data_IF_923813295973
#
_entry.id   IF_923813295973
#
_cell.length_a   1.000
_cell.length_b   1.000
_cell.length_c   1.000
_cell.angle_alpha   90.00
_cell.angle_beta   90.00
_cell.angle_gamma   90.00
#
_symmetry.space_group_name_H-M   'P 1'
#
loop_
_entity.id
_entity.type
_entity.pdbx_description
1 polymer ?
#
# COMPACT_ATOMS: atom_id res chain seq x y z
N UNK A 1 -12.02 4.74 -3.00
CA UNK A 1 -12.02 4.36 -1.21
C UNK A 1 -10.52 3.42 -1.39
N UNK A 2 -10.46 2.87 0.07
CA UNK A 2 -9.41 2.35 0.12
C UNK A 2 -9.07 1.10 -0.63
N UNK A 3 -8.34 0.21 -0.84
CA UNK A 3 -8.12 -1.26 -1.12
C UNK A 3 -8.63 -2.26 0.18
N UNK A 4 -9.53 -2.94 -0.15
CA UNK A 4 -9.60 -3.85 0.68
C UNK A 4 -8.03 -4.77 1.12
N UNK A 5 -8.78 -5.84 2.20
CA UNK A 5 -7.57 -6.56 2.60
C UNK A 5 -7.29 -7.74 1.45
N UNK A 6 -8.82 -8.29 0.61
CA UNK A 6 -8.28 -8.84 -0.34
C UNK A 6 -7.77 -8.56 -1.73
N UNK A 7 -8.01 -7.24 -2.18
CA UNK A 7 -7.52 -6.23 -3.17
C UNK A 7 -6.44 -6.20 -2.80
N UNK A 8 -5.76 -6.10 -1.75
CA UNK A 8 -4.16 -5.79 -1.33
C UNK A 8 -3.42 -6.90 -1.55
N UNK A 9 -4.05 -8.34 -0.91
CA UNK A 9 -3.49 -9.44 -1.16
C UNK A 9 -3.27 -9.96 -2.83
N UNK A 10 -4.91 -9.88 -3.37
CA UNK A 10 -4.56 -10.06 -5.09
C UNK A 10 -3.44 -9.22 -6.39
N UNK A 11 -3.44 -7.86 -5.42
CA UNK A 11 -1.81 -7.04 -5.72
C UNK A 11 -0.90 -7.48 -5.67
N UNK A 12 -0.33 -7.82 -4.56
CA UNK A 12 0.43 -8.93 -4.12
C UNK A 12 1.25 -9.75 -5.03
N UNK A 13 0.23 -10.65 -4.96
CA UNK A 13 -0.20 -11.93 -5.69
C UNK A 13 0.26 -11.63 -7.53
N UNK A 14 -0.45 -10.23 -8.01
CA UNK A 14 -0.11 -9.86 -9.80
C UNK A 14 1.48 -9.37 -9.35
N UNK A 15 1.70 -8.77 -8.82
CA UNK A 15 3.14 -8.11 -8.36
C UNK A 15 4.51 -9.31 -8.78
N UNK A 16 4.27 -11.08 -8.36
CA UNK A 16 5.21 -11.83 -8.67
C UNK A 16 4.93 -12.53 -10.20
N UNK A 17 3.57 -12.98 -9.90
CA UNK A 17 2.86 -13.79 -11.47
C UNK A 17 3.62 -12.34 -12.06
N UNK A 18 3.23 -11.34 -12.60
CA UNK A 18 3.88 -10.42 -13.80
C UNK A 18 5.45 -10.34 -14.12
N UNK A 19 6.06 -10.81 -13.00
CA UNK A 19 7.55 -10.65 -13.07
C UNK A 19 8.00 -12.51 -12.86
N UNK A 20 7.34 -13.19 -12.75
CA UNK A 20 7.48 -14.66 -12.80
C UNK A 20 8.55 -15.46 -14.00
N UNK A 21 7.54 -14.81 -15.34
CA UNK A 21 8.32 -15.15 -16.77
C UNK A 21 8.73 -14.02 -17.57
N UNK A 22 9.19 -12.88 -16.95
CA UNK A 22 9.66 -11.57 -17.83
C UNK A 22 11.11 -12.11 -17.73
N UNK A 23 11.88 -11.87 -19.56
CA UNK A 23 12.98 -12.14 -19.29
C UNK A 23 14.20 -10.54 -18.80
N UNK A 24 14.41 -10.61 -17.85
CA UNK A 24 14.99 -9.63 -16.51
C UNK A 24 16.21 -10.12 -15.90
N UNK A 25 16.80 -9.16 -15.54
CA UNK A 25 17.97 -9.32 -14.24
C UNK A 25 17.14 -9.46 -13.66
N UNK A 26 17.58 -10.59 -12.42
CA UNK A 26 16.79 -10.96 -11.31
C UNK A 26 16.80 -9.50 -10.21
N UNK A 27 17.69 -8.46 -10.82
CA UNK A 27 18.23 -8.05 -9.87
C UNK A 27 16.98 -6.40 -10.21
N UNK A 28 16.65 -6.04 -11.50
CA UNK A 28 15.53 -5.40 -12.03
C UNK A 28 14.11 -6.15 -11.76
N UNK A 29 13.84 -7.51 -11.95
CA UNK A 29 12.68 -8.00 -11.38
C UNK A 29 12.78 -7.59 -9.69
N UNK A 30 13.31 -7.74 -8.88
CA UNK A 30 13.16 -7.68 -7.30
C UNK A 30 12.53 -6.30 -7.21
N UNK A 31 13.82 -4.95 -8.43
CA UNK A 31 13.23 -3.99 -8.19
C UNK A 31 11.68 -3.28 -8.55
N UNK A 32 11.51 -3.97 -9.63
CA UNK A 32 9.74 -4.16 -10.03
C UNK A 32 9.03 -4.70 -8.78
N UNK A 33 9.39 -5.43 -8.30
CA UNK A 33 8.00 -6.36 -7.61
C UNK A 33 8.34 -5.36 -5.98
N UNK A 34 9.15 -4.73 -5.89
CA UNK A 34 8.98 -4.45 -4.53
C UNK A 34 8.65 -2.66 -4.52
N UNK A 35 8.21 -2.13 -5.84
CA UNK A 35 7.23 -1.14 -6.34
C UNK A 35 6.48 -1.57 -6.65
N UNK A 36 5.95 -2.47 -7.09
CA UNK A 36 4.71 -2.84 -7.06
C UNK A 36 3.91 -3.09 -5.35
N UNK A 37 4.60 -3.57 -5.13
CA UNK A 37 4.62 -3.91 -3.11
C UNK A 37 3.70 -2.60 -2.80
N UNK A 38 4.96 -1.57 -2.58
CA UNK A 38 4.88 -0.31 -2.15
C UNK A 38 3.40 0.49 -3.05
N UNK A 39 3.31 0.24 -3.73
CA UNK A 39 2.52 1.60 -4.58
C UNK A 39 0.58 -0.08 -3.78
N UNK A 40 0.78 -1.16 -3.91
CA UNK A 40 -0.18 -1.62 -3.49
C UNK A 40 -0.93 -1.63 -1.82
N UNK A 41 0.28 -1.75 -1.00
CA UNK A 41 0.22 -1.25 0.33
C UNK A 41 0.10 0.36 0.39
N UNK A 42 0.27 1.01 -0.02
CA UNK A 42 -0.03 2.53 -0.45
C UNK A 42 -1.84 2.45 -0.50
N UNK A 43 -2.02 1.90 -1.56
CA UNK A 43 -3.56 2.15 -1.99
C UNK A 43 -4.63 1.48 -1.08
N UNK A 44 -3.71 0.47 0.16
CA UNK A 44 -4.65 0.05 0.80
C UNK A 44 -4.86 1.08 2.04
N UNK A 45 -3.64 1.92 2.58
CA UNK A 45 -3.32 2.90 3.60
C UNK A 45 -3.65 3.78 3.27
N UNK A 46 -4.01 4.79 1.74
CA UNK A 46 -3.75 5.99 1.77
C UNK A 46 -6.05 6.45 2.31
N UNK A 47 -6.74 4.90 1.91
CA UNK A 47 -7.99 5.10 1.97
C UNK A 47 -8.25 5.27 3.29
N UNK A 48 -7.31 4.62 4.32
CA UNK A 48 -7.85 3.88 5.83
C UNK A 48 -8.07 5.31 6.42
N UNK A 49 -9.13 5.89 7.08
CA UNK A 49 -9.60 6.84 7.61
C UNK A 49 -9.38 6.11 9.04
N UNK A 50 -7.97 6.23 9.94
CA UNK A 50 -8.30 6.06 11.30
C UNK A 50 -9.51 7.22 12.44
N UNK A 51 -10.14 6.88 12.94
CA UNK A 51 -10.79 7.63 13.75
C UNK A 51 -10.12 7.51 14.78
N UNK A 52 -9.48 9.01 14.87
CA UNK A 52 -8.90 9.28 16.53
C UNK A 52 -9.96 9.42 17.52
N UNK A 53 -9.86 8.81 18.17
CA UNK A 53 -11.08 8.95 19.32
C UNK A 53 -10.27 9.79 20.41
N UNK A 54 -10.72 10.91 20.40
CA UNK A 54 -9.88 11.89 21.57
C UNK A 54 -9.80 13.20 21.48
N UNK A 55 -10.20 13.69 19.99
CA UNK A 55 -9.91 15.22 19.67
C UNK A 55 -11.41 16.17 19.89
N UNK A 56 -11.37 16.47 21.29
CA UNK A 56 -12.24 17.70 22.01
C UNK A 56 -12.13 18.98 20.07
N UNK A 57 -13.43 19.00 19.92
CA UNK A 57 -13.58 20.09 18.39
C UNK A 57 -12.78 21.24 18.91
N UNK A 58 -12.00 21.90 18.53
CA UNK A 58 -11.47 23.04 18.98
C UNK A 58 -10.12 23.94 19.01
N UNK A 59 -9.32 22.73 18.98
CA UNK A 59 -7.82 23.27 18.44
C UNK A 59 -6.96 22.27 17.73
N UNK A 60 -6.63 22.87 16.30
CA UNK A 60 -5.68 22.02 15.88
C UNK A 60 -6.24 20.99 14.87
N UNK A 61 -5.41 20.69 13.60
CA UNK A 61 -5.17 20.15 12.45
C UNK A 61 -4.70 18.98 12.96
N UNK A 62 -5.29 17.62 13.19
CA UNK A 62 -4.44 16.68 13.88
C UNK A 62 -3.74 15.98 12.59
N UNK A 63 -2.68 15.68 12.21
CA UNK A 63 -2.28 15.37 10.78
C UNK A 63 -1.81 13.69 11.71
N UNK A 64 -2.14 12.96 11.74
CA UNK A 64 -2.18 11.58 12.15
C UNK A 64 -1.22 10.88 10.61
N UNK A 65 0.19 10.49 11.28
CA UNK A 65 0.97 9.47 10.18
C UNK A 65 1.24 8.22 10.71
N UNK A 66 0.74 7.27 10.17
CA UNK A 66 0.80 5.78 10.18
C UNK A 66 2.52 4.96 10.43
N UNK A 67 2.73 4.94 11.61
CA UNK A 67 4.18 4.25 11.90
C UNK A 67 3.78 3.04 11.63
#
# INVERSE_FOLDING_TARGET
MPDSKEQLKSNIEAAFDDEADQQVTVADARERIAQKIADAVEGYVVGRSVQVNGVQTGSGSVTGTIQ
#
